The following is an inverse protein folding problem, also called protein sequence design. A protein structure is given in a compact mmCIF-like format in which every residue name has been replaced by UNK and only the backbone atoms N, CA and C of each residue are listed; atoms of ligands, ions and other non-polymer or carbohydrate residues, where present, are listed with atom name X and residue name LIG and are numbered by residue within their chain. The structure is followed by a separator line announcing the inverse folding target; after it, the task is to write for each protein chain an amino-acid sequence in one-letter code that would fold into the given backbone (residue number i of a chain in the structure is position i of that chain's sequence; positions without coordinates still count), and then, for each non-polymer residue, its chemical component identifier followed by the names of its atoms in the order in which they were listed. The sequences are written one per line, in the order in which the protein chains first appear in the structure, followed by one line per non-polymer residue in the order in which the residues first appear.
data_IF_405666629067
#
_entry.id   IF_405666629067
#
_cell.length_a   1.000
_cell.length_b   1.000
_cell.length_c   1.000
_cell.angle_alpha   90.00
_cell.angle_beta   90.00
_cell.angle_gamma   90.00
#
_symmetry.space_group_name_H-M   'P 1'
#
loop_
_entity.id
_entity.type
_entity.pdbx_description
1 polymer ?
#
# COMPACT_ATOMS: atom_id res chain seq x y z
N UNK A 1 8.31 4.15 0.53
CA UNK A 1 7.18 3.12 0.22
C UNK A 1 7.91 2.49 -1.22
N UNK A 2 7.37 3.37 -2.40
CA UNK A 2 8.10 2.86 -4.10
C UNK A 2 8.98 2.62 -4.07
N UNK A 3 10.29 3.66 -3.62
CA UNK A 3 11.84 3.10 -3.55
C UNK A 3 11.95 1.68 -2.63
N UNK A 4 11.58 1.35 -1.39
CA UNK A 4 11.49 0.23 -0.27
C UNK A 4 10.87 -0.91 -1.41
N UNK A 5 9.71 -0.60 -2.21
CA UNK A 5 9.33 -2.06 -2.84
C UNK A 5 10.36 -1.86 -4.49
N UNK A 6 10.47 -1.52 -4.68
CA UNK A 6 11.57 -1.29 -5.88
C UNK A 6 12.78 -1.81 -5.81
N UNK A 7 13.71 -1.46 -4.67
CA UNK A 7 14.82 -2.01 -4.60
C UNK A 7 14.71 -3.46 -4.20
N UNK A 8 13.34 -3.94 -3.39
CA UNK A 8 12.98 -5.33 -3.37
C UNK A 8 12.63 -5.94 -4.64
N UNK A 9 12.70 -5.75 -5.65
CA UNK A 9 12.55 -6.23 -6.86
C UNK A 9 10.20 -6.49 -6.98
N UNK A 10 10.05 -6.23 -6.40
CA UNK A 10 8.39 -6.21 -6.14
C UNK A 10 7.81 -5.22 -7.11
N UNK A 11 6.78 -6.05 -7.83
CA UNK A 11 5.75 -4.96 -8.61
C UNK A 11 4.74 -4.67 -7.84
N UNK A 12 4.57 -3.25 -7.97
CA UNK A 12 3.27 -2.94 -7.55
C UNK A 12 2.88 -1.83 -8.31
N UNK A 13 1.42 -1.44 -8.20
CA UNK A 13 0.52 -0.22 -8.68
C UNK A 13 0.75 0.30 -8.32
N UNK A 14 0.83 1.78 -8.24
CA UNK A 14 0.84 2.90 -7.49
C UNK A 14 -0.45 3.72 -8.01
N UNK A 15 -1.58 4.17 -6.95
CA UNK A 15 -2.68 4.57 -6.86
C UNK A 15 -2.53 5.71 -6.11
N UNK A 16 -2.98 7.04 -6.65
CA UNK A 16 -2.74 8.18 -5.96
C UNK A 16 -4.06 8.73 -5.36
N UNK A 17 -4.46 8.21 -4.68
CA UNK A 17 -5.86 8.63 -3.97
C UNK A 17 -6.19 10.16 -3.79
N UNK A 18 -5.38 10.83 -3.89
CA UNK A 18 -5.68 12.63 -3.61
C UNK A 18 -6.04 13.64 -5.00
N UNK A 19 -5.88 12.28 -6.28
CA UNK A 19 -6.15 13.03 -7.60
C UNK A 19 -7.42 12.03 -8.34
N UNK A 20 -7.09 10.89 -7.72
CA UNK A 20 -8.43 9.61 -7.98
C UNK A 20 -9.40 9.30 -6.97
N UNK A 21 -10.55 10.14 -6.75
CA UNK A 21 -11.42 9.67 -6.00
C UNK A 21 -12.07 8.05 -5.84
N UNK A 22 -12.13 7.26 -7.61
CA UNK A 22 -11.95 6.25 -7.46
C UNK A 22 -11.00 5.35 -6.48
N UNK A 23 -10.06 5.98 -6.67
CA UNK A 23 -8.56 4.97 -5.46
C UNK A 23 -9.47 5.27 -4.46
N UNK A 24 -9.56 6.48 -3.93
CA UNK A 24 -9.85 6.82 -2.32
C UNK A 24 -10.71 5.96 -1.75
N UNK A 25 -11.98 5.63 -2.60
CA UNK A 25 -13.15 4.56 -2.25
C UNK A 25 -12.57 3.25 -2.44
N UNK A 26 -11.86 2.90 -3.17
CA UNK A 26 -11.11 1.26 -3.62
C UNK A 26 -10.41 1.46 -2.25
N UNK A 27 -9.17 2.36 -2.04
CA UNK A 27 -8.91 2.07 -0.37
C UNK A 27 -9.93 1.76 0.32
N UNK A 28 -10.71 2.65 0.73
CA UNK A 28 -11.46 2.88 2.21
C UNK A 28 -12.55 1.53 1.88
N UNK A 29 -12.99 1.02 0.82
CA UNK A 29 -13.47 -0.23 0.79
C UNK A 29 -12.55 -1.42 1.22
N UNK A 30 -11.21 -1.78 0.78
CA UNK A 30 -10.32 -2.75 1.00
C UNK A 30 -9.78 -2.35 2.16
N UNK A 31 -9.47 -1.36 2.76
CA UNK A 31 -8.61 -1.43 4.03
C UNK A 31 -10.01 -0.76 5.01
N UNK A 32 -10.69 -0.52 5.56
CA UNK A 32 -11.32 0.57 6.28
C UNK A 32 -10.88 1.79 6.73
N UNK A 33 -9.50 2.04 6.07
CA UNK A 33 -8.47 3.24 6.35
C UNK A 33 -8.37 4.28 5.01
N UNK A 34 -8.42 5.32 5.61
CA UNK A 34 -7.99 6.82 5.00
C UNK A 34 -7.02 7.42 5.23
N UNK A 35 -5.97 6.67 5.76
CA UNK A 35 -4.85 7.11 6.07
C UNK A 35 -3.44 6.97 4.77
N UNK A 36 -2.78 7.63 4.52
CA UNK A 36 -1.48 7.34 3.89
C UNK A 36 0.06 7.54 4.52
N UNK A 37 1.03 6.71 4.14
CA UNK A 37 0.52 5.32 2.75
C UNK A 37 0.14 4.55 3.55
N UNK A 38 -0.61 3.46 2.20
CA UNK A 38 -0.76 2.21 3.20
C UNK A 38 -0.69 1.76 1.59
N UNK A 39 0.12 0.00 2.04
CA UNK A 39 -0.03 -0.63 0.91
C UNK A 39 -0.84 -1.89 1.17
N UNK A 40 -1.29 -2.71 0.18
CA UNK A 40 -1.98 -4.11 -0.04
C UNK A 40 -1.40 -5.13 -0.45
N UNK A 41 -0.73 -6.18 0.24
CA UNK A 41 -0.32 -7.11 -0.34
C UNK A 41 -1.21 -8.23 -0.06
N UNK A 42 -1.62 -8.77 -1.61
CA UNK A 42 -2.68 -9.88 -0.86
C UNK A 42 -4.28 -9.38 -0.62
N UNK A 43 -4.40 -10.27 0.59
CA UNK A 43 -5.00 -9.60 1.72
C UNK A 43 -5.32 -9.30 2.50
N UNK A 44 -3.72 -8.72 2.23
CA UNK A 44 -3.03 -8.09 4.03
C UNK A 44 -2.80 -6.63 4.16
N UNK A 45 -3.43 -5.81 4.94
CA UNK A 45 -3.11 -4.41 4.74
C UNK A 45 -2.19 -3.62 5.77
N UNK A 46 -0.98 -3.12 5.11
CA UNK A 46 0.03 -2.26 5.80
C UNK A 46 -0.69 -1.20 6.04
N UNK A 47 -1.20 0.07 7.18
CA UNK A 47 -1.24 1.44 7.00
C UNK A 47 -0.15 1.81 7.71
N UNK A 48 0.31 2.34 7.19
CA UNK A 48 1.54 3.80 7.51
C UNK A 48 2.70 3.10 6.63
N UNK A 49 3.79 3.79 7.28
CA UNK A 49 5.28 3.21 6.66
C UNK A 49 5.90 1.97 8.13
N UNK A 50 5.86 1.18 7.31
CA UNK A 50 6.00 -0.16 8.90
C UNK A 50 6.91 -1.09 8.11
N UNK A 51 8.84 -0.82 7.59
CA UNK A 51 9.69 -1.71 7.55
C UNK A 51 9.38 -2.56 8.02
N UNK A 52 9.32 -3.14 8.64
CA UNK A 52 9.51 -4.59 9.37
C UNK A 52 8.46 -5.64 8.90
N UNK A 53 7.41 -4.96 9.15
CA UNK A 53 6.02 -5.50 8.65
C UNK A 53 5.98 -5.89 7.23
N UNK A 54 6.57 -4.95 6.76
CA UNK A 54 6.83 -4.60 4.90
C UNK A 54 7.43 -6.31 4.46
N UNK A 55 8.58 -5.96 5.12
CA UNK A 55 9.43 -7.33 4.73
C UNK A 55 9.55 -8.92 5.24
N UNK A 56 8.00 -8.64 6.22
CA UNK A 56 7.86 -10.47 6.51
C UNK A 56 6.54 -10.21 5.37
N UNK A 57 5.99 -9.46 5.01
CA UNK A 57 5.19 -9.49 3.84
C UNK A 57 5.45 -10.02 2.61
N UNK A 58 6.54 -9.72 2.31
CA UNK A 58 7.43 -9.57 1.07
C UNK A 58 8.58 -10.79 1.05
N UNK A 59 8.65 -11.27 2.37
CA UNK A 59 9.84 -12.28 2.18
C UNK A 59 9.21 -14.06 1.99
#
# INVERSE_FOLDING_TARGET
MKEFLSRKGVDFEEKDISRDEKAQEEMYRRTGFMAVPTTVIGQEVVVGYDPQRLEKMLH
#
